data_IF_585907042426
#
_entry.id   IF_585907042426
#
_cell.length_a   1.000
_cell.length_b   1.000
_cell.length_c   1.000
_cell.angle_alpha   90.00
_cell.angle_beta   90.00
_cell.angle_gamma   90.00
#
_symmetry.space_group_name_H-M   'P 1'
#
loop_
_entity.id
_entity.type
_entity.pdbx_description
1 polymer ?
#
# COMPACT_ATOMS: atom_id res chain seq x y z
N UNK A 1 -15.08 5.58 12.28
CA UNK A 1 -14.33 6.35 11.45
C UNK A 1 -15.17 6.03 9.77
N UNK A 2 -15.18 6.62 8.79
CA UNK A 2 -16.19 6.30 7.43
C UNK A 2 -14.41 6.82 5.92
N UNK A 3 -15.00 5.79 4.97
CA UNK A 3 -14.29 7.01 4.23
C UNK A 3 -15.53 6.63 2.93
N UNK A 4 -15.30 8.47 2.03
CA UNK A 4 -16.22 8.42 1.03
C UNK A 4 -15.63 8.10 0.09
N UNK A 5 -15.60 6.67 -0.33
CA UNK A 5 -14.44 6.43 -1.50
C UNK A 5 -14.98 6.81 -3.10
N UNK A 6 -16.14 7.45 -3.25
CA UNK A 6 -16.72 8.26 -4.71
C UNK A 6 -17.47 9.35 -4.47
N UNK A 7 -16.46 10.41 -4.63
CA UNK A 7 -17.68 12.10 -4.16
C UNK A 7 -17.13 12.81 -5.71
N UNK A 8 -18.11 13.65 -6.19
CA UNK A 8 -17.75 14.39 -7.41
C UNK A 8 -17.69 16.17 -6.63
N UNK A 9 -16.67 15.94 -6.04
CA UNK A 9 -17.00 17.58 -5.00
C UNK A 9 -16.03 18.89 -6.30
N UNK A 10 -15.53 18.26 -7.37
CA UNK A 10 -15.30 18.89 -8.81
C UNK A 10 -16.38 19.60 -9.13
N UNK A 11 -18.21 19.07 -9.11
CA UNK A 11 -19.29 19.17 -9.57
C UNK A 11 -19.82 20.81 -9.06
N UNK A 12 -20.32 21.49 -9.99
CA UNK A 12 -20.42 22.78 -10.21
C UNK A 12 -21.30 23.50 -9.06
N UNK A 13 -22.48 22.09 -8.79
CA UNK A 13 -23.68 21.81 -7.86
C UNK A 13 -23.20 22.56 -6.72
N UNK A 14 -21.70 22.54 -6.19
CA UNK A 14 -21.24 22.84 -4.97
C UNK A 14 -20.47 23.98 -4.54
N UNK A 15 -20.24 25.08 -6.25
CA UNK A 15 -19.17 25.75 -6.26
C UNK A 15 -19.31 27.22 -5.00
N UNK A 16 -20.28 27.16 -4.85
CA UNK A 16 -21.00 28.19 -3.60
C UNK A 16 -20.81 28.12 -2.49
N UNK A 17 -20.97 26.78 -1.86
CA UNK A 17 -20.52 26.40 -0.71
C UNK A 17 -19.48 24.76 -0.61
N UNK A 18 -18.83 24.30 -1.35
CA UNK A 18 -17.57 23.05 -1.13
C UNK A 18 -16.71 23.05 0.14
N UNK A 19 -16.61 24.40 0.65
CA UNK A 19 -15.93 24.21 1.99
C UNK A 19 -16.61 23.47 3.13
N UNK A 20 -17.61 24.72 3.12
CA UNK A 20 -18.81 24.20 4.26
C UNK A 20 -18.94 22.64 4.14
N UNK A 21 -19.39 21.97 2.63
CA UNK A 21 -20.00 20.68 2.53
C UNK A 21 -18.40 19.77 3.04
N UNK A 22 -17.32 19.93 2.38
CA UNK A 22 -16.17 19.32 3.49
C UNK A 22 -16.31 19.46 5.01
N UNK A 23 -16.23 20.74 5.25
CA UNK A 23 -16.10 21.13 7.00
C UNK A 23 -17.21 20.06 7.24
N UNK A 24 -18.44 20.00 7.20
CA UNK A 24 -19.50 18.92 7.60
C UNK A 24 -19.15 17.72 7.51
N UNK A 25 -18.57 17.15 6.20
CA UNK A 25 -18.23 16.10 6.27
C UNK A 25 -17.09 15.32 7.70
N UNK A 26 -16.29 16.34 7.64
CA UNK A 26 -15.65 16.34 8.91
C UNK A 26 -16.01 16.08 10.65
N UNK A 27 -17.00 16.88 10.37
CA UNK A 27 -17.92 16.86 11.63
C UNK A 27 -18.97 15.14 11.74
N UNK A 28 -19.02 15.09 10.90
CA UNK A 28 -19.71 14.10 10.70
C UNK A 28 -19.18 12.60 10.48
N UNK A 29 -17.62 12.87 10.93
CA UNK A 29 -16.85 11.56 11.21
C UNK A 29 -16.19 10.97 9.97
N UNK A 30 -15.79 11.46 8.87
CA UNK A 30 -15.43 11.29 8.08
C UNK A 30 -14.36 11.31 7.69
N UNK A 31 -13.14 10.28 7.35
CA UNK A 31 -11.53 10.31 7.63
C UNK A 31 -10.80 11.14 6.33
N UNK A 32 -11.53 10.18 5.44
CA UNK A 32 -11.21 10.36 4.59
C UNK A 32 -12.28 10.60 3.36
N UNK A 33 -11.94 11.41 1.88
CA UNK A 33 -12.88 11.29 0.60
C UNK A 33 -11.76 11.34 -0.20
N UNK A 34 -12.53 10.51 -1.00
CA UNK A 34 -11.64 10.09 -2.73
C UNK A 34 -12.74 11.00 -3.76
N UNK A 35 -12.30 12.02 -3.99
CA UNK A 35 -12.97 12.97 -4.98
C UNK A 35 -12.77 12.43 -6.15
N UNK A 36 -13.42 12.63 -7.31
CA UNK A 36 -13.27 11.52 -8.87
C UNK A 36 -13.71 12.90 -9.78
N UNK A 37 -12.08 12.40 -10.58
CA UNK A 37 -12.51 13.44 -11.78
C UNK A 37 -13.03 12.65 -13.12
N UNK A 38 -13.86 13.23 -13.48
CA UNK A 38 -14.69 12.56 -14.69
C UNK A 38 -14.49 13.22 -15.87
N UNK A 39 -13.56 14.02 -16.10
CA UNK A 39 -13.20 14.88 -17.76
C UNK A 39 -11.52 15.33 -17.40
N UNK A 40 -11.22 16.68 -18.08
CA UNK A 40 -9.93 17.11 -17.99
C UNK A 40 -10.16 18.14 -16.88
N UNK A 41 -11.37 18.96 -17.00
CA UNK A 41 -11.57 20.57 -16.05
C UNK A 41 -11.78 19.61 -14.71
N UNK A 42 -12.57 18.56 -14.67
CA UNK A 42 -13.02 17.50 -13.67
C UNK A 42 -12.22 17.34 -13.00
N UNK A 43 -10.77 16.89 -13.31
CA UNK A 43 -9.39 16.21 -12.93
C UNK A 43 -8.65 17.26 -12.73
N UNK A 44 -8.53 18.71 -12.69
CA UNK A 44 -7.72 19.82 -12.67
C UNK A 44 -8.22 20.69 -11.07
N UNK A 45 -9.59 20.41 -11.12
CA UNK A 45 -10.04 20.91 -9.61
C UNK A 45 -10.24 19.98 -8.69
N UNK A 46 -10.19 18.32 -9.03
CA UNK A 46 -9.91 17.17 -8.38
C UNK A 46 -8.12 17.37 -7.78
N UNK A 47 -7.43 17.30 -8.48
CA UNK A 47 -5.94 17.99 -7.78
C UNK A 47 -5.99 19.21 -7.15
N UNK A 48 -6.75 20.04 -7.27
CA UNK A 48 -6.55 21.28 -6.36
C UNK A 48 -6.96 20.91 -5.51
N UNK A 49 -8.66 20.53 -5.56
CA UNK A 49 -8.81 19.79 -3.70
C UNK A 49 -8.03 19.19 -3.03
N UNK A 50 -7.32 18.06 -3.53
CA UNK A 50 -6.50 17.44 -2.89
C UNK A 50 -5.31 17.83 -2.66
N UNK A 51 -4.94 18.98 -3.29
CA UNK A 51 -3.74 19.95 -2.91
C UNK A 51 -4.29 20.45 -1.62
N UNK A 52 -5.44 21.10 -1.24
CA UNK A 52 -5.82 21.81 -0.43
C UNK A 52 -6.15 21.56 0.61
N UNK A 53 -6.78 20.13 1.03
CA UNK A 53 -7.27 19.60 1.86
C UNK A 53 -6.40 17.90 2.32
N UNK A 54 -6.16 17.82 3.45
CA UNK A 54 -5.19 16.85 3.74
C UNK A 54 -6.21 15.59 3.76
N UNK A 55 -7.23 15.74 4.09
CA UNK A 55 -8.28 14.39 3.89
C UNK A 55 -8.95 14.18 2.51
N UNK A 56 -8.64 14.84 1.47
CA UNK A 56 -8.89 14.40 0.24
C UNK A 56 -7.98 14.23 -0.17
N UNK A 57 -8.33 12.81 -1.10
CA UNK A 57 -7.87 12.15 -2.02
C UNK A 57 -8.59 12.50 -3.35
N UNK A 58 -7.77 12.47 -4.47
CA UNK A 58 -8.37 12.23 -5.95
C UNK A 58 -7.92 10.60 -6.72
N UNK A 59 -9.11 10.94 -7.37
CA UNK A 59 -8.45 9.83 -8.88
C UNK A 59 -8.53 10.69 -10.19
N UNK A 60 -7.74 10.53 -11.17
CA UNK A 60 -7.70 11.10 -12.28
C UNK A 60 -8.75 10.18 -13.30
N UNK A 61 -9.38 10.27 -14.37
CA UNK A 61 -10.51 9.79 -15.31
C UNK A 61 -11.24 10.28 -16.51
N UNK A 62 -11.67 9.78 -17.41
CA UNK A 62 -12.32 9.92 -18.44
C UNK A 62 -13.22 9.49 -18.74
N UNK A 63 -14.62 10.09 -18.05
CA UNK A 63 -15.86 8.92 -17.77
C UNK A 63 -16.28 8.55 -18.97
N UNK A 64 -17.22 7.51 -19.53
CA UNK A 64 -17.86 7.36 -21.01
C UNK A 64 -18.98 8.29 -21.37
N UNK A 65 -19.18 8.67 -20.29
CA UNK A 65 -20.04 9.98 -20.96
C UNK A 65 -19.57 11.01 -21.06
N UNK A 66 -18.31 11.51 -21.27
CA UNK A 66 -17.37 12.40 -21.84
C UNK A 66 -16.23 11.96 -23.25
N UNK A 67 -16.44 10.45 -23.40
CA UNK A 67 -15.82 9.80 -24.73
C UNK A 67 -15.41 10.40 -25.57
N UNK A 68 -16.57 11.43 -26.32
CA UNK A 68 -16.14 12.57 -27.90
C UNK A 68 -15.27 13.49 -27.00
N UNK A 69 -15.10 13.59 -25.97
CA UNK A 69 -14.13 14.84 -26.10
C UNK A 69 -12.93 14.59 -25.71
N UNK A 70 -12.39 13.16 -25.37
CA UNK A 70 -11.00 12.83 -25.44
C UNK A 70 -10.32 12.58 -26.39
N UNK A 71 -9.04 13.34 -26.19
CA UNK A 71 -7.92 13.10 -26.70
C UNK A 71 -6.64 12.61 -26.21
N UNK A 72 -5.62 12.51 -27.34
CA UNK A 72 -4.15 11.90 -26.85
C UNK A 72 -3.74 13.01 -25.41
N UNK A 73 -3.75 14.64 -25.61
CA UNK A 73 -3.38 15.58 -24.10
C UNK A 73 -4.13 15.04 -23.28
N UNK A 74 -5.67 13.82 -23.32
CA UNK A 74 -6.37 13.79 -22.21
C UNK A 74 -5.47 12.53 -21.30
N UNK A 75 -5.06 11.63 -22.33
CA UNK A 75 -4.44 10.93 -21.70
C UNK A 75 -2.63 11.29 -21.10
N UNK A 76 -2.18 11.56 -21.90
CA UNK A 76 -0.75 12.72 -21.36
C UNK A 76 -1.05 13.45 -20.19
N UNK A 77 -2.10 14.22 -19.90
CA UNK A 77 -2.58 15.00 -18.13
C UNK A 77 -2.88 13.94 -17.54
N UNK A 78 -3.09 12.79 -17.90
CA UNK A 78 -3.51 11.90 -16.75
C UNK A 78 -1.82 11.18 -16.53
N UNK A 79 -1.79 10.46 -17.33
CA UNK A 79 -0.07 10.12 -16.98
C UNK A 79 1.09 11.11 -16.43
N UNK A 80 0.88 12.58 -16.90
CA UNK A 80 1.89 13.08 -15.84
C UNK A 80 1.63 13.94 -14.61
N UNK A 81 0.31 13.41 -13.77
CA UNK A 81 -0.28 13.85 -13.00
C UNK A 81 -0.43 12.65 -12.04
N UNK A 82 -0.23 11.14 -12.76
CA UNK A 82 -0.76 10.02 -11.48
C UNK A 82 0.52 9.63 -10.74
N UNK A 83 1.98 10.47 -11.05
CA UNK A 83 2.84 10.78 -10.13
C UNK A 83 2.31 11.41 -8.57
N UNK A 84 1.50 12.08 -9.08
CA UNK A 84 1.18 13.07 -7.43
C UNK A 84 0.46 12.21 -6.24
N UNK A 85 1.20 12.10 -5.32
CA UNK A 85 0.89 11.17 -4.20
C UNK A 85 -0.35 11.53 -3.67
N UNK A 86 -1.16 12.02 -3.71
CA UNK A 86 -2.86 12.78 -3.49
C UNK A 86 -3.78 12.30 -5.05
N UNK A 87 -3.11 11.42 -5.63
CA UNK A 87 -3.92 10.38 -7.11
C UNK A 87 -3.37 9.15 -6.73
N UNK A 88 -4.87 8.69 -6.32
CA UNK A 88 -5.14 7.29 -5.51
C UNK A 88 -5.54 6.10 -6.45
N UNK A 89 -6.17 6.50 -7.80
CA UNK A 89 -6.90 5.57 -8.78
C UNK A 89 -6.89 6.25 -10.17
N UNK A 90 -7.11 5.56 -10.57
CA UNK A 90 -7.47 5.71 -12.03
C UNK A 90 -8.67 5.75 -12.71
N UNK A 91 -9.59 6.64 -12.75
CA UNK A 91 -10.74 6.90 -12.83
C UNK A 91 -11.79 8.16 -12.44
N UNK A 92 -13.15 8.48 -12.74
CA UNK A 92 -13.74 7.62 -13.21
C UNK A 92 -13.88 6.90 -14.94
N UNK A 93 -13.93 5.83 -14.66
CA UNK A 93 -13.70 5.12 -16.26
C UNK A 93 -14.64 3.76 -16.52
N UNK A 94 -15.12 3.33 -17.72
CA UNK A 94 -15.32 1.99 -17.91
C UNK A 94 -16.60 2.62 -18.85
N UNK A 95 -17.89 2.01 -18.77
CA UNK A 95 -19.17 1.60 -20.20
C UNK A 95 -20.46 2.03 -19.40
N UNK A 96 -21.11 3.13 -20.02
CA UNK A 96 -22.50 3.51 -19.66
C UNK A 96 -23.35 3.67 -21.31
N UNK A 97 -24.13 2.47 -21.18
CA UNK A 97 -24.32 2.12 -22.21
C UNK A 97 -26.54 2.89 -22.24
N UNK A 98 -26.92 3.48 -21.07
CA UNK A 98 -27.75 3.61 -20.65
C UNK A 98 -27.97 5.11 -21.26
N UNK A 99 -27.04 6.18 -20.70
CA UNK A 99 -27.05 7.30 -21.57
C UNK A 99 -26.58 7.50 -22.60
N UNK A 100 -25.62 7.01 -23.13
CA UNK A 100 -25.54 6.47 -24.53
C UNK A 100 -25.10 8.15 -25.23
N UNK A 101 -24.24 8.99 -24.47
CA UNK A 101 -23.99 9.98 -25.11
C UNK A 101 -22.38 9.78 -26.17
N UNK A 102 -21.67 8.79 -26.65
CA UNK A 102 -20.89 8.71 -27.54
C UNK A 102 -21.01 7.21 -27.64
N UNK A 103 -20.31 6.60 -28.92
CA UNK A 103 -20.38 5.30 -29.72
C UNK A 103 -20.05 4.26 -28.46
N UNK A 104 -20.42 3.36 -28.49
CA UNK A 104 -19.95 1.91 -27.57
C UNK A 104 -18.26 1.73 -28.03
N UNK A 105 -18.16 1.92 -28.92
CA UNK A 105 -16.56 1.66 -29.43
C UNK A 105 -15.46 2.56 -28.78
N UNK A 106 -15.84 3.76 -28.65
CA UNK A 106 -15.36 5.12 -28.30
C UNK A 106 -15.05 4.99 -27.31
N UNK A 107 -16.23 4.04 -26.24
CA UNK A 107 -16.04 4.33 -24.45
C UNK A 107 -14.80 2.78 -24.28
N UNK A 108 -15.18 2.01 -25.37
CA UNK A 108 -14.71 0.61 -25.01
C UNK A 108 -13.28 1.40 -25.31
N UNK A 109 -12.92 1.99 -26.15
CA UNK A 109 -11.27 2.22 -26.43
C UNK A 109 -10.84 3.40 -25.40
N UNK A 110 -11.78 4.26 -24.92
CA UNK A 110 -11.00 5.12 -23.90
C UNK A 110 -11.07 4.05 -22.63
N UNK A 111 -11.98 2.97 -22.16
CA UNK A 111 -11.83 2.62 -20.98
C UNK A 111 -10.40 1.36 -21.50
N UNK A 112 -10.15 1.13 -22.63
CA UNK A 112 -8.96 -0.18 -22.48
C UNK A 112 -7.86 0.63 -22.08
N UNK A 113 -7.79 1.94 -22.56
CA UNK A 113 -6.93 2.92 -22.51
C UNK A 113 -6.49 3.11 -20.90
N UNK A 114 -7.34 3.35 -20.26
CA UNK A 114 -7.28 3.88 -18.76
C UNK A 114 -6.89 2.59 -17.53
N UNK A 115 -7.71 1.73 -18.50
CA UNK A 115 -7.13 0.11 -17.61
C UNK A 115 -5.61 0.04 -18.12
N UNK A 116 -4.70 0.24 -19.32
CA UNK A 116 -3.26 0.16 -19.45
C UNK A 116 -2.28 1.66 -18.63
N UNK A 117 -3.65 2.49 -18.28
CA UNK A 117 -2.99 3.54 -17.94
C UNK A 117 -2.32 3.26 -16.32
N UNK A 118 -3.54 2.90 -15.79
CA UNK A 118 -4.00 2.17 -14.33
C UNK A 118 -2.86 1.51 -13.93
N UNK A 119 -2.42 0.21 -15.21
CA UNK A 119 -1.48 -0.83 -14.59
C UNK A 119 -0.41 -0.34 -14.59
N UNK A 120 0.33 0.47 -16.02
CA UNK A 120 1.58 1.03 -15.72
C UNK A 120 1.43 2.07 -14.85
N UNK A 121 1.33 2.68 -13.93
CA UNK A 121 1.08 3.91 -12.70
C UNK A 121 0.94 2.91 -11.55
N UNK A 122 0.38 1.86 -11.46
CA UNK A 122 0.40 0.34 -10.44
C UNK A 122 -0.59 1.28 -9.59
N UNK A 123 -1.90 1.87 -10.00
CA UNK A 123 -3.00 2.51 -9.77
C UNK A 123 -4.17 1.91 -9.72
N UNK A 124 -5.35 1.43 -8.37
CA UNK A 124 -6.23 0.67 -8.49
C UNK A 124 -7.27 1.60 -9.96
N UNK A 125 -8.36 0.66 -10.52
CA UNK A 125 -9.46 1.49 -10.87
C UNK A 125 -10.56 1.35 -10.36
N UNK A 126 -11.30 2.82 -10.91
CA UNK A 126 -12.37 3.14 -10.43
C UNK A 126 -13.50 3.01 -11.02
N UNK A 127 -14.45 1.84 -11.48
CA UNK A 127 -14.96 1.64 -13.08
C UNK A 127 -16.14 1.95 -12.36
N UNK A 128 -16.79 2.89 -13.36
CA UNK A 128 -18.67 2.48 -13.64
C UNK A 128 -19.07 1.71 -14.48
N UNK A 129 -20.04 1.05 -14.37
CA UNK A 129 -20.80 -0.02 -15.42
C UNK A 129 -22.04 0.15 -15.13
N UNK A 130 -22.65 0.25 -16.22
CA UNK A 130 -24.13 0.73 -16.59
C UNK A 130 -24.92 0.23 -17.67
N UNK A 131 -25.90 -0.74 -17.52
CA UNK A 131 -26.16 -1.12 -18.71
C UNK A 131 -25.55 -2.44 -19.66
N UNK A 132 -24.22 -2.11 -18.92
CA UNK A 132 -22.73 -2.45 -20.12
C UNK A 132 -22.39 -3.65 -19.39
N UNK A 133 -22.67 -4.73 -18.21
CA UNK A 133 -22.19 -5.95 -17.63
C UNK A 133 -21.23 -6.61 -17.92
N UNK A 134 -21.59 -7.44 -19.33
CA UNK A 134 -20.85 -8.18 -20.31
C UNK A 134 -19.80 -7.77 -20.74
N UNK A 135 -19.70 -6.25 -21.84
CA UNK A 135 -18.67 -5.88 -21.87
C UNK A 135 -17.44 -5.40 -20.96
N UNK A 136 -17.81 -4.55 -19.90
CA UNK A 136 -17.31 -4.36 -19.20
C UNK A 136 -16.02 -5.71 -18.51
N UNK A 137 -17.25 -7.03 -17.95
CA UNK A 137 -16.47 -7.95 -17.82
C UNK A 137 -15.25 -8.59 -18.92
N UNK A 138 -15.87 -8.68 -20.09
CA UNK A 138 -15.07 -8.46 -21.41
C UNK A 138 -13.87 -7.87 -21.42
N UNK A 139 -13.86 -6.54 -21.06
CA UNK A 139 -12.82 -5.83 -21.60
C UNK A 139 -11.93 -6.00 -20.11
N UNK A 140 -12.15 -6.44 -18.91
CA UNK A 140 -11.24 -6.35 -17.75
C UNK A 140 -10.61 -7.68 -18.22
N UNK A 141 -11.35 -8.35 -18.26
CA UNK A 141 -10.71 -9.65 -18.67
C UNK A 141 -9.35 -9.60 -19.97
N UNK A 142 -10.28 -9.25 -21.00
CA UNK A 142 -9.43 -9.10 -22.24
C UNK A 142 -8.03 -8.40 -22.06
N UNK A 143 -8.12 -7.31 -21.07
CA UNK A 143 -6.83 -6.35 -20.87
C UNK A 143 -6.13 -6.79 -19.85
N UNK A 144 -6.35 -7.89 -18.98
CA UNK A 144 -5.70 -8.02 -17.59
C UNK A 144 -6.09 -7.06 -16.30
N UNK A 145 -6.95 -6.37 -16.54
CA UNK A 145 -7.36 -5.24 -15.64
C UNK A 145 -7.36 -5.50 -14.29
N UNK A 146 -7.54 -6.33 -13.84
CA UNK A 146 -7.06 -7.07 -12.35
C UNK A 146 -6.10 -7.31 -11.77
N UNK A 147 -5.32 -7.23 -12.75
CA UNK A 147 -3.41 -6.37 -12.29
C UNK A 147 -3.38 -5.37 -11.78
N UNK A 148 -4.10 -4.11 -12.33
CA UNK A 148 -4.42 -2.74 -11.79
C UNK A 148 -5.06 -2.94 -10.37
N UNK A 149 -5.86 -3.74 -9.82
CA UNK A 149 -7.18 -4.28 -9.05
C UNK A 149 -8.01 -3.22 -9.22
N UNK A 150 -8.99 -2.26 -8.10
CA UNK A 150 -9.65 -1.85 -8.42
C UNK A 150 -11.12 -2.02 -7.64
N UNK A 151 -12.17 -1.03 -7.66
CA UNK A 151 -13.66 -0.90 -7.24
C UNK A 151 -14.24 -0.86 -8.56
N UNK A 152 -15.35 -1.58 -8.64
CA UNK A 152 -16.74 -1.65 -9.30
C UNK A 152 -17.53 -0.25 -8.60
N UNK A 153 -18.07 0.54 -8.69
CA UNK A 153 -18.36 2.02 -7.83
C UNK A 153 -19.82 2.11 -8.04
N UNK A 154 -20.75 2.34 -7.46
CA UNK A 154 -21.89 2.71 -7.47
C UNK A 154 -22.69 1.44 -8.02
N UNK A 155 -22.38 0.02 -7.18
CA UNK A 155 -22.87 -1.32 -7.67
C UNK A 155 -24.68 -0.87 -7.79
N UNK A 156 -24.67 -1.36 -8.89
CA UNK A 156 -26.35 -0.97 -9.21
C UNK A 156 -27.08 -2.44 -10.17
N UNK A 157 -25.68 -3.35 -10.26
CA UNK A 157 -25.67 -4.62 -11.63
C UNK A 157 -26.21 -5.83 -10.71
N UNK A 158 -26.00 -6.56 -11.66
CA UNK A 158 -26.92 -8.12 -11.23
C UNK A 158 -25.99 -8.91 -11.15
N UNK A 159 -26.59 -9.97 -10.23
CA UNK A 159 -25.77 -10.84 -9.75
C UNK A 159 -24.29 -11.62 -10.85
N UNK A 160 -24.91 -11.72 -11.61
CA UNK A 160 -23.43 -12.53 -12.77
C UNK A 160 -22.46 -11.21 -12.89
N UNK A 161 -22.54 -9.68 -12.77
CA UNK A 161 -21.38 -8.95 -12.85
C UNK A 161 -20.51 -8.73 -11.14
N UNK A 162 -21.45 -8.92 -9.96
CA UNK A 162 -21.31 -9.31 -8.73
C UNK A 162 -20.29 -10.03 -8.77
N UNK A 163 -20.40 -11.70 -8.91
CA UNK A 163 -19.62 -12.39 -8.68
C UNK A 163 -18.69 -12.77 -9.94
N UNK A 164 -18.50 -12.38 -11.02
CA UNK A 164 -17.54 -11.82 -11.51
C UNK A 164 -16.06 -10.78 -10.92
N UNK A 165 -16.88 -9.83 -10.73
CA UNK A 165 -15.99 -9.15 -10.07
C UNK A 165 -15.22 -9.43 -9.13
N UNK A 166 -15.77 -10.01 -8.20
CA UNK A 166 -15.08 -10.81 -6.79
C UNK A 166 -14.87 -11.68 -7.18
N UNK A 167 -14.17 -12.79 -8.10
CA UNK A 167 -13.39 -13.74 -8.95
C UNK A 167 -12.19 -13.11 -9.00
N UNK A 168 -12.28 -11.38 -9.96
CA UNK A 168 -10.92 -10.93 -10.11
C UNK A 168 -10.55 -9.94 -9.67
N UNK A 169 -11.16 -10.22 -7.72
CA UNK A 169 -10.28 -9.60 -6.76
C UNK A 169 -10.62 -8.47 -6.70
N UNK A 170 -11.40 -7.59 -7.80
CA UNK A 170 -12.60 -5.96 -7.33
C UNK A 170 -13.14 -5.79 -6.23
N UNK A 171 -13.05 -5.06 -5.52
CA UNK A 171 -13.96 -4.13 -4.64
C UNK A 171 -15.48 -3.49 -4.64
N UNK A 172 -16.12 -3.95 -4.14
CA UNK A 172 -18.02 -3.54 -4.40
C UNK A 172 -17.95 -2.49 -3.90
N UNK A 173 -17.91 -1.23 -4.00
CA UNK A 173 -18.86 0.10 -3.49
C UNK A 173 -20.27 -0.15 -3.60
N UNK A 174 -20.88 0.44 -2.46
CA UNK A 174 -22.20 0.83 -2.03
C UNK A 174 -22.60 2.05 -1.85
N UNK A 175 -23.63 2.51 -2.66
CA UNK A 175 -23.99 4.07 -2.16
C UNK A 175 -25.34 3.99 -1.71
N UNK A 176 -25.84 5.61 -1.63
CA UNK A 176 -27.45 5.30 -0.87
C UNK A 176 -28.32 4.97 -1.70
N UNK A 177 -28.27 4.55 -2.56
CA UNK A 177 -29.38 3.93 -3.52
C UNK A 177 -30.26 2.83 -2.84
N UNK A 178 -28.85 2.11 -1.99
CA UNK A 178 -29.49 1.19 -0.66
C UNK A 178 -30.76 0.89 0.21
N UNK A 179 -30.52 2.48 0.31
CA UNK A 179 -31.69 2.58 0.86
C UNK A 179 -33.19 3.13 0.67
N UNK A 180 -33.48 3.07 -0.67
CA UNK A 180 -34.34 3.06 -1.46
C UNK A 180 -35.39 1.90 -1.33
N UNK A 181 -36.50 2.28 -0.86
CA UNK A 181 -37.28 1.38 -0.70
C UNK A 181 -37.69 -0.03 -2.03
N UNK A 182 -37.09 0.44 -3.11
CA UNK A 182 -37.87 -0.18 -4.24
C UNK A 182 -35.96 -1.00 -4.61
N UNK A 183 -35.76 -0.67 -3.98
CA UNK A 183 -34.09 -1.71 -4.42
C UNK A 183 -33.78 -3.06 -3.24
N UNK A 184 -34.97 -3.87 -3.06
CA UNK A 184 -35.07 -5.22 -2.65
C UNK A 184 -33.81 -5.98 -3.68
N UNK A 185 -33.86 -5.99 -4.80
CA UNK A 185 -32.97 -6.60 -5.68
C UNK A 185 -31.43 -6.33 -5.25
N UNK A 186 -31.44 -5.20 -4.99
CA UNK A 186 -29.82 -4.78 -5.04
C UNK A 186 -29.59 -5.53 -3.87
N UNK A 187 -30.38 -5.02 -2.74
CA UNK A 187 -29.96 -5.63 -1.02
C UNK A 187 -29.91 -7.21 -0.89
N UNK A 188 -30.46 -7.64 -2.13
CA UNK A 188 -30.18 -9.37 -1.92
C UNK A 188 -29.06 -9.56 -2.40
N UNK A 189 -28.24 -8.30 -3.61
CA UNK A 189 -27.29 -8.89 -3.90
C UNK A 189 -26.44 -8.46 -3.40
N UNK A 190 -26.12 -7.32 -2.62
CA UNK A 190 -24.97 -7.31 -1.15
C UNK A 190 -24.83 -7.78 -0.63
N UNK A 191 -25.86 -8.88 -0.26
CA UNK A 191 -25.91 -9.84 0.59
C UNK A 191 -24.47 -10.84 0.14
N UNK A 192 -24.12 -10.50 -0.77
CA UNK A 192 -22.97 -11.71 -1.22
C UNK A 192 -21.59 -10.95 -1.20
N UNK A 193 -21.41 -9.69 -1.18
CA UNK A 193 -20.45 -9.05 -0.77
C UNK A 193 -19.88 -9.02 0.44
N UNK A 194 -18.43 -9.72 0.31
CA UNK A 194 -17.38 -9.94 1.45
C UNK A 194 -17.33 -8.94 2.24
N UNK A 195 -17.58 -9.44 3.71
CA UNK A 195 -16.95 -7.62 4.50
C UNK A 195 -15.56 -7.06 3.54
N UNK A 196 -15.11 -8.07 3.33
CA UNK A 196 -13.26 -7.45 3.54
C UNK A 196 -12.92 -6.91 1.70
N UNK A 197 -14.34 -6.55 0.88
CA UNK A 197 -14.30 -6.58 -0.21
C UNK A 197 -15.28 -5.42 -0.33
N UNK A 198 -16.26 -4.80 0.70
CA UNK A 198 -17.52 -4.01 0.43
C UNK A 198 -16.82 -2.01 0.94
N UNK A 199 -16.75 -1.74 0.25
CA UNK A 199 -16.38 -0.15 -0.02
C UNK A 199 -18.33 0.34 0.48
N UNK A 200 -18.34 1.97 0.96
CA UNK A 200 -18.82 3.03 1.02
C UNK A 200 -18.61 4.20 0.55
N UNK A 201 -19.97 4.65 -0.12
CA UNK A 201 -19.80 5.62 -1.25
C UNK A 201 -21.11 6.53 -1.13
N UNK A 202 -21.03 7.88 -1.23
CA UNK A 202 -21.96 8.70 -1.39
C UNK A 202 -22.32 8.61 -2.77
N UNK A 203 -21.41 9.30 -3.31
CA UNK A 203 -21.60 9.50 -5.37
C UNK A 203 -21.82 10.70 -5.37
N UNK A 204 -22.13 11.71 -4.49
CA UNK A 204 -22.62 12.96 -4.19
C UNK A 204 -22.10 14.00 -5.31
N UNK A 205 -22.84 14.96 -6.00
CA UNK A 205 -24.24 15.14 -5.52
C UNK A 205 -25.42 14.42 -5.40
N UNK A 206 -25.37 13.71 -6.30
CA UNK A 206 -25.85 12.18 -7.12
C UNK A 206 -26.31 11.48 -5.58
N UNK A 207 -28.12 10.89 -5.72
CA UNK A 207 -27.92 9.75 -5.50
C UNK A 207 -28.20 9.75 -3.77
N UNK A 208 -28.84 10.81 -3.17
CA UNK A 208 -29.17 11.23 -1.64
C UNK A 208 -29.43 10.26 -1.24
N UNK A 209 -29.03 9.34 0.08
CA UNK A 209 -30.06 8.22 0.87
C UNK A 209 -31.59 8.73 1.23
N UNK A 210 -32.31 7.61 1.32
CA UNK A 210 -33.73 7.92 1.54
C UNK A 210 -34.09 8.98 2.37
N UNK A 211 -33.30 9.28 3.50
CA UNK A 211 -33.74 10.30 4.28
C UNK A 211 -33.65 11.49 3.56
N UNK A 212 -32.84 11.79 2.77
CA UNK A 212 -32.49 13.20 2.15
C UNK A 212 -32.88 12.66 0.46
N UNK A 213 -33.80 12.29 0.45
CA UNK A 213 -34.27 12.13 -1.22
C UNK A 213 -34.74 13.43 -2.09
N UNK A 214 -34.40 13.88 -3.16
CA UNK A 214 -34.52 14.96 -3.63
C UNK A 214 -33.64 16.16 -3.05
N UNK A 215 -32.94 16.12 -2.32
CA UNK A 215 -31.82 17.27 -1.86
C UNK A 215 -30.50 16.25 -2.61
N UNK A 216 -29.77 17.69 -2.67
CA UNK A 216 -28.58 17.39 -2.96
C UNK A 216 -28.00 16.75 -2.07
N UNK A 217 -26.88 15.73 -2.73
CA UNK A 217 -26.32 14.71 -1.44
C UNK A 217 -25.20 15.27 -1.35
N UNK A 218 -24.53 14.94 0.32
CA UNK A 218 -22.80 15.09 0.55
C UNK A 218 -22.37 13.97 1.23
N UNK A 219 -21.27 14.01 1.13
CA UNK A 219 -20.06 13.23 1.74
C UNK A 219 -20.82 13.00 3.55
N UNK A 220 -21.60 13.78 4.15
CA UNK A 220 -22.01 13.53 5.05
C UNK A 220 -23.09 12.59 5.25
N UNK A 221 -23.28 12.29 4.32
CA UNK A 221 -25.04 11.37 4.28
C UNK A 221 -24.37 9.87 4.64
N UNK A 222 -23.34 9.48 4.22
CA UNK A 222 -22.64 8.01 4.15
C UNK A 222 -22.93 7.40 5.00
N UNK A 223 -23.17 7.93 6.72
CA UNK A 223 -23.70 7.41 7.66
C UNK A 223 -24.73 6.25 7.61
N UNK A 224 -25.98 6.88 6.33
CA UNK A 224 -27.34 6.50 6.57
C UNK A 224 -26.93 5.07 6.00
N UNK A 225 -26.08 5.33 4.28
CA UNK A 225 -25.60 3.95 3.67
C UNK A 225 -24.85 2.83 4.24
N UNK A 226 -24.24 3.48 5.54
CA UNK A 226 -23.31 2.93 6.20
C UNK A 226 -24.13 1.77 7.14
N UNK A 227 -25.21 2.58 7.42
CA UNK A 227 -26.24 1.81 8.98
C UNK A 227 -27.15 1.41 7.93
N UNK A 228 -27.44 1.15 6.74
CA UNK A 228 -28.17 0.21 5.52
C UNK A 228 -27.28 -0.95 5.32
N UNK A 229 -26.30 -0.73 5.13
CA UNK A 229 -25.30 -1.81 4.89
C UNK A 229 -25.41 -2.87 6.00
N UNK A 230 -25.06 -2.51 7.03
CA UNK A 230 -24.89 -3.01 8.45
C UNK A 230 -26.36 -3.78 9.09
N UNK A 231 -27.35 -3.43 8.62
CA UNK A 231 -28.87 -4.37 8.67
C UNK A 231 -28.22 -5.36 7.31
N UNK A 232 -28.53 -5.08 6.32
CA UNK A 232 -28.50 -5.66 5.07
C UNK A 232 -27.28 -6.91 5.37
N UNK A 233 -26.18 -6.75 6.03
CA UNK A 233 -25.35 -7.50 6.46
C UNK A 233 -25.79 -8.07 7.44
N UNK A 234 -26.52 -8.22 8.58
CA UNK A 234 -26.73 -8.66 9.92
C UNK A 234 -25.81 -8.18 10.93
N UNK A 235 -24.43 -7.13 10.87
CA UNK A 235 -23.51 -7.23 11.73
C UNK A 235 -23.72 -5.55 12.11
N UNK A 236 -23.14 -4.84 13.04
CA UNK A 236 -23.09 -3.97 13.63
C UNK A 236 -22.35 -2.91 12.44
N UNK A 237 -23.03 -1.68 12.95
CA UNK A 237 -22.46 -0.16 12.03
C UNK A 237 -21.13 0.02 12.13
N UNK A 238 -20.40 -0.31 13.38
CA UNK A 238 -19.00 -0.37 13.91
C UNK A 238 -18.39 -1.78 12.78
N UNK A 239 -18.92 -2.32 12.66
CA UNK A 239 -18.39 -3.69 11.86
C UNK A 239 -17.75 -3.59 10.71
N UNK A 240 -19.08 -3.07 9.73
CA UNK A 240 -19.18 -1.91 8.39
C UNK A 240 -17.58 -1.38 8.37
N UNK A 241 -18.24 -0.16 9.06
CA UNK A 241 -17.17 0.96 9.15
C UNK A 241 -15.93 0.66 9.39
N UNK A 242 -15.74 -0.39 10.05
CA UNK A 242 -14.10 -0.99 10.32
C UNK A 242 -13.71 -1.51 9.15
N UNK A 243 -15.12 -2.69 8.40
CA UNK A 243 -14.31 -3.15 7.00
C UNK A 243 -14.19 -2.47 6.21
N UNK A 244 -14.94 -1.22 5.36
CA UNK A 244 -15.16 -0.59 4.53
C UNK A 244 -14.06 0.78 4.82
N UNK A 245 -13.51 0.94 5.74
CA UNK A 245 -12.26 2.03 5.75
C UNK A 245 -11.07 1.65 5.72
N UNK A 246 -10.97 0.19 6.52
CA UNK A 246 -9.79 -0.74 5.88
C UNK A 246 -9.77 -1.15 4.75
N UNK A 247 -10.82 -1.47 3.81
CA UNK A 247 -10.66 -1.87 2.89
C UNK A 247 -10.39 -0.43 1.80
N UNK A 248 -10.87 0.60 1.64
CA UNK A 248 -10.97 2.02 1.31
C UNK A 248 -8.93 1.82 1.54
N UNK A 249 -8.58 2.24 2.71
CA UNK A 249 -7.20 2.41 2.61
C UNK A 249 -6.11 1.53 2.21
N UNK A 250 -6.45 0.05 1.91
CA UNK A 250 -5.57 -0.73 1.56
C UNK A 250 -6.05 -0.43 -0.10
N UNK A 251 -6.67 -0.37 -0.98
CA UNK A 251 -7.28 -0.30 -2.14
C UNK A 251 -6.70 0.63 -2.52
N UNK A 252 -6.85 2.03 -1.94
CA UNK A 252 -6.21 3.46 -2.30
C UNK A 252 -5.21 3.91 -1.61
N UNK A 253 -4.11 3.10 -0.61
CA UNK A 253 -3.29 3.42 0.10
C UNK A 253 -3.24 4.48 0.59
N UNK A 254 -4.11 4.77 1.30
CA UNK A 254 -5.06 5.99 1.95
C UNK A 254 -3.87 6.45 3.52
N UNK A 255 -3.60 7.83 3.46
CA UNK A 255 -2.75 7.97 4.97
C UNK A 255 -1.26 6.86 5.28
N UNK A 256 -1.14 6.58 4.26
CA UNK A 256 0.34 5.68 4.35
C UNK A 256 1.17 7.13 3.57
N UNK A 257 1.97 7.77 4.29
CA UNK A 257 3.24 8.61 4.30
C UNK A 257 3.73 8.31 2.64
N UNK A 258 3.40 8.38 1.91
CA UNK A 258 4.52 8.36 0.60
C UNK A 258 5.88 8.33 0.21
N UNK A 259 6.43 9.30 1.41
CA UNK A 259 8.09 9.39 1.68
C UNK A 259 8.49 8.15 2.31
N UNK A 260 9.71 7.50 1.98
CA UNK A 260 9.94 6.50 2.89
C UNK A 260 10.39 6.78 4.28
N UNK A 261 9.91 5.90 5.12
CA UNK A 261 9.92 6.28 6.39
C UNK A 261 11.50 5.76 7.22
N UNK A 262 12.30 6.84 7.25
CA UNK A 262 13.57 6.47 7.68
C UNK A 262 13.70 6.09 9.07
N UNK A 263 12.52 6.21 9.99
CA UNK A 263 12.75 5.37 11.23
C UNK A 263 10.57 5.06 11.68
N UNK A 264 10.93 3.65 12.03
CA UNK A 264 9.55 2.62 12.03
C UNK A 264 9.43 2.49 13.58
N UNK A 265 8.34 1.88 14.09
CA UNK A 265 8.18 0.90 15.20
C UNK A 265 7.26 0.00 14.59
N UNK A 266 7.99 -0.96 15.30
CA UNK A 266 7.56 -2.90 15.15
C UNK A 266 7.39 -3.18 16.66
N UNK A 267 6.87 -3.98 17.27
CA UNK A 267 6.79 -4.62 18.53
C UNK A 267 7.53 -4.24 19.74
N UNK A 268 7.08 -2.56 19.83
CA UNK A 268 8.27 -1.60 20.95
C UNK A 268 9.99 -1.77 20.76
N UNK A 269 9.83 -2.21 19.50
CA UNK A 269 11.52 -2.16 19.25
C UNK A 269 11.31 -0.65 17.88
N UNK A 270 12.45 0.20 18.19
CA UNK A 270 12.65 1.62 17.19
C UNK A 270 13.54 0.47 15.72
N UNK A 271 12.49 0.88 14.82
CA UNK A 271 14.15 0.57 13.99
C UNK A 271 14.47 1.63 12.62
N UNK A 272 15.85 1.64 11.96
CA UNK A 272 16.25 2.80 11.43
C UNK A 272 16.64 1.87 10.16
N UNK A 273 16.14 2.76 8.81
CA UNK A 273 16.26 2.51 7.83
C UNK A 273 17.46 3.34 6.97
N UNK A 274 18.75 2.75 7.02
CA UNK A 274 19.83 3.51 6.47
C UNK A 274 19.58 3.69 4.87
N UNK A 275 19.17 2.92 4.33
CA UNK A 275 19.84 2.78 3.14
C UNK A 275 18.71 1.95 2.42
N UNK A 276 18.42 1.95 0.35
CA UNK A 276 17.89 0.91 -0.11
C UNK A 276 18.55 0.15 -0.98
N UNK A 277 20.00 0.50 -1.19
CA UNK A 277 21.41 -0.42 -1.40
C UNK A 277 21.17 -1.22 -0.72
N UNK A 278 21.44 -2.64 -1.21
CA UNK A 278 21.87 -3.69 -0.94
C UNK A 278 22.84 -4.92 -1.80
N UNK A 279 23.82 -5.32 -1.21
CA UNK A 279 25.03 -6.06 -1.51
C UNK A 279 24.22 -7.86 -2.47
N UNK A 280 23.11 -8.02 -1.72
CA UNK A 280 22.27 -9.13 -2.03
C UNK A 280 20.79 -8.80 -3.06
N UNK A 281 20.41 -9.59 -3.74
CA UNK A 281 19.08 -9.53 -4.62
C UNK A 281 18.18 -10.89 -4.27
N UNK A 282 18.08 -11.02 -3.18
CA UNK A 282 17.66 -12.05 -2.35
C UNK A 282 16.04 -12.82 -3.31
N UNK A 283 15.97 -13.78 -3.94
CA UNK A 283 14.38 -13.97 -4.02
C UNK A 283 13.15 -13.66 -3.49
N UNK A 284 13.25 -14.09 -2.26
CA UNK A 284 12.41 -13.87 -1.31
C UNK A 284 12.16 -12.41 -0.36
N UNK A 285 13.60 -11.45 -0.99
CA UNK A 285 13.20 -10.25 -0.17
C UNK A 285 11.32 -9.24 -0.73
N UNK A 286 11.35 -8.46 0.69
CA UNK A 286 9.66 -7.86 0.46
C UNK A 286 10.01 -6.89 -0.52
N UNK A 287 10.80 -6.77 -0.95
CA UNK A 287 11.47 -4.87 -1.44
C UNK A 287 10.84 -5.55 -2.54
N UNK A 288 11.31 -7.02 -3.63
CA UNK A 288 10.64 -7.28 -4.68
C UNK A 288 9.16 -7.04 -4.75
N UNK A 289 8.27 -6.87 -4.40
CA UNK A 289 6.73 -7.22 -3.78
C UNK A 289 6.16 -6.21 -3.43
N UNK A 290 6.97 -5.57 -2.99
CA UNK A 290 5.70 -4.04 -1.37
C UNK A 290 7.63 -3.49 -1.39
N UNK A 291 6.68 -1.91 -1.30
CA UNK A 291 7.90 -0.97 -0.32
C UNK A 291 7.18 -0.81 1.25
N UNK A 292 5.90 -1.38 0.72
CA UNK A 292 5.23 -1.53 2.63
C UNK A 292 5.43 -2.56 3.48
N UNK A 293 6.59 -2.37 4.35
CA UNK A 293 6.28 -3.64 5.51
C UNK A 293 5.78 -3.17 6.98
N UNK A 294 4.61 -3.69 7.23
CA UNK A 294 4.07 -4.09 8.63
C UNK A 294 3.51 -2.03 8.01
N UNK A 295 3.13 -2.09 7.47
CA UNK A 295 1.99 0.01 7.34
C UNK A 295 2.90 0.58 6.99
N UNK A 296 4.70 0.59 6.90
CA UNK A 296 5.23 1.50 6.71
C UNK A 296 5.55 1.44 5.48
N UNK A 297 5.89 2.54 4.77
CA UNK A 297 6.91 2.50 3.45
C UNK A 297 8.56 2.91 3.42
N UNK A 298 9.06 1.88 3.28
CA UNK A 298 10.17 1.71 3.92
C UNK A 298 11.42 2.25 2.51
N UNK A 299 10.38 2.43 1.07
CA UNK A 299 11.57 2.54 -0.13
C UNK A 299 11.30 4.32 0.59
N UNK A 300 13.12 4.73 0.83
CA UNK A 300 13.15 6.15 0.83
C UNK A 300 13.94 6.83 -0.42
N UNK A 301 13.31 7.93 -0.29
CA UNK A 301 13.88 8.91 -1.38
C UNK A 301 15.51 9.47 -1.33
N UNK A 302 15.62 9.30 -0.51
CA UNK A 302 17.25 9.46 -0.46
C UNK A 302 17.81 8.96 0.79
N UNK A 303 19.23 8.78 0.51
CA UNK A 303 19.58 8.64 2.25
C UNK A 303 19.95 9.41 3.29
N UNK A 304 19.40 9.18 4.53
CA UNK A 304 19.43 10.44 5.38
C UNK A 304 20.59 10.38 5.97
N UNK A 305 21.04 11.69 6.54
CA UNK A 305 21.80 12.09 7.53
C UNK A 305 21.54 11.37 8.94
N UNK A 306 22.70 11.05 9.83
CA UNK A 306 22.60 10.69 11.05
C UNK A 306 22.04 11.83 11.85
N UNK A 307 21.92 12.95 11.75
CA UNK A 307 21.05 13.73 12.48
C UNK A 307 19.56 13.95 11.56
N UNK A 308 18.74 13.77 11.07
CA UNK A 308 18.08 13.21 10.41
C UNK A 308 17.39 12.31 10.71
N UNK A 309 18.00 10.86 11.39
CA UNK A 309 17.59 9.62 11.56
C UNK A 309 17.42 10.30 13.14
N UNK A 310 18.43 10.54 13.84
CA UNK A 310 18.19 11.10 15.55
C UNK A 310 16.82 11.65 15.66
N UNK A 311 16.97 12.59 15.13
CA UNK A 311 15.90 14.09 15.02
C UNK A 311 14.61 13.15 14.70
N UNK A 312 14.26 12.57 13.85
CA UNK A 312 12.99 11.48 13.50
C UNK A 312 12.98 10.54 14.91
N UNK A 313 13.76 9.82 15.27
CA UNK A 313 13.72 9.08 16.21
C UNK A 313 13.63 9.47 17.66
N UNK A 314 13.68 10.72 17.77
CA UNK A 314 13.28 11.24 18.86
C UNK A 314 13.45 10.72 19.95
N UNK A 315 12.65 10.13 21.21
CA UNK A 315 12.74 9.71 22.88
C UNK A 315 12.72 8.27 22.29
N UNK A 316 14.06 7.61 22.85
CA UNK A 316 14.12 6.11 22.64
C UNK A 316 14.06 5.34 23.72
N UNK A 317 13.96 5.95 24.58
CA UNK A 317 13.83 5.64 25.95
C UNK A 317 12.89 4.45 26.13
N UNK A 318 11.62 4.70 25.61
CA UNK A 318 10.35 4.37 25.74
C UNK A 318 10.67 2.45 25.06
N UNK A 319 11.89 2.36 24.08
CA UNK A 319 11.83 1.26 23.34
C UNK A 319 12.60 -0.39 23.66
N UNK A 320 12.55 -1.59 23.53
CA UNK A 320 13.60 -2.43 24.47
C UNK A 320 14.50 -2.26 23.78
N UNK A 321 14.63 -1.87 22.16
CA UNK A 321 15.64 -2.08 21.45
C UNK A 321 15.74 -1.24 20.35
N UNK A 322 16.72 -0.49 19.81
CA UNK A 322 16.67 0.01 18.14
C UNK A 322 17.62 -0.77 17.98
N UNK A 323 16.69 -1.14 16.25
CA UNK A 323 17.34 -2.18 15.38
C UNK A 323 17.92 -1.56 14.11
N UNK A 324 18.86 -1.66 13.66
CA UNK A 324 18.93 -1.31 12.64
C UNK A 324 18.92 -1.91 10.76
N UNK A 325 17.55 -1.94 10.70
CA UNK A 325 17.10 -2.69 9.88
C UNK A 325 15.76 -2.28 9.15
N UNK A 326 16.04 -2.06 7.21
CA UNK A 326 15.29 -1.54 6.74
C UNK A 326 15.60 -1.53 5.52
N UNK A 327 14.87 -1.23 4.07
CA UNK A 327 15.12 -1.86 2.48
C UNK A 327 15.78 -2.36 1.82
N UNK A 328 17.30 -1.73 2.36
CA UNK A 328 19.00 -2.52 2.32
C UNK A 328 19.59 -2.66 3.05
N UNK A 329 20.89 -3.32 3.21
CA UNK A 329 22.03 -3.68 3.99
C UNK A 329 22.57 -2.27 4.73
N UNK A 330 22.34 -2.43 6.08
CA UNK A 330 22.62 -1.41 6.91
C UNK A 330 23.85 -1.18 6.98
N UNK A 331 25.16 -2.02 6.96
CA UNK A 331 26.56 -1.94 7.05
C UNK A 331 27.05 -0.88 5.96
N UNK A 332 26.27 -1.09 4.37
CA UNK A 332 26.87 -0.15 3.03
C UNK A 332 26.94 1.73 4.06
N UNK A 333 26.50 1.79 4.72
CA UNK A 333 26.40 3.13 5.73
C UNK A 333 27.17 3.14 7.07
N UNK A 334 27.94 2.34 7.02
CA UNK A 334 28.37 1.89 8.27
C UNK A 334 28.97 3.30 8.99
N UNK A 335 29.56 4.24 8.75
CA UNK A 335 29.86 5.65 9.13
C UNK A 335 28.49 6.26 9.85
N UNK A 336 27.72 6.12 8.93
CA UNK A 336 26.18 6.66 9.70
C UNK A 336 25.43 6.08 10.53
N UNK A 337 26.12 4.55 10.73
CA UNK A 337 25.55 3.43 11.73
C UNK A 337 26.13 3.26 12.61
N UNK A 338 27.43 4.40 12.79
CA UNK A 338 28.77 4.02 14.09
C UNK A 338 27.99 5.15 14.80
N UNK A 339 27.84 6.32 13.92
CA UNK A 339 27.19 7.57 14.49
C UNK A 339 26.14 7.60 15.39
N UNK A 340 25.38 6.86 15.10
CA UNK A 340 23.79 6.93 15.73
C UNK A 340 23.93 6.44 16.32
N UNK A 341 24.27 4.93 16.38
CA UNK A 341 24.84 3.77 17.80
C UNK A 341 25.65 4.14 18.92
N UNK A 342 26.41 5.04 17.92
CA UNK A 342 27.23 5.99 19.66
C UNK A 342 26.74 6.60 20.09
N UNK A 343 25.43 7.68 19.76
CA UNK A 343 24.52 8.49 20.39
C UNK A 343 23.56 7.53 20.61
N UNK A 344 22.58 6.60 20.43
CA UNK A 344 22.16 5.96 21.31
C UNK A 344 22.66 5.07 22.10
N UNK A 345 23.74 4.76 22.05
CA UNK A 345 24.40 4.02 23.58
C UNK A 345 24.28 4.79 24.34
N UNK A 346 24.89 6.41 24.45
CA UNK A 346 25.13 7.68 25.36
C UNK A 346 23.77 7.31 26.48
N UNK A 347 22.46 7.20 25.28
CA UNK A 347 21.34 7.15 26.15
C UNK A 347 20.89 5.69 26.73
N UNK A 348 21.61 4.98 27.16
CA UNK A 348 21.46 3.66 27.55
C UNK A 348 20.70 2.31 26.66
N UNK A 349 20.62 3.31 25.04
CA UNK A 349 19.86 2.18 24.17
C UNK A 349 20.63 0.76 24.05
N UNK A 350 19.56 -0.14 23.75
CA UNK A 350 20.09 -1.38 23.51
C UNK A 350 19.89 -1.47 21.59
N UNK A 351 20.84 -1.66 21.22
CA UNK A 351 21.63 -2.03 20.03
C UNK A 351 21.25 -2.77 18.89
N UNK A 352 20.48 -3.04 18.13
CA UNK A 352 20.84 -4.72 16.66
C UNK A 352 20.76 -4.18 15.23
N UNK A 353 21.94 -4.81 14.84
CA UNK A 353 21.66 -4.86 13.84
C UNK A 353 21.09 -6.26 12.91
N UNK A 354 20.49 -5.29 12.05
CA UNK A 354 20.13 -7.09 10.95
C UNK A 354 20.55 -7.16 9.50
N UNK A 355 21.51 -7.78 9.17
CA UNK A 355 22.51 -7.41 8.11
C UNK A 355 22.60 -8.93 7.67
N UNK A 356 22.95 -8.95 6.45
CA UNK A 356 23.27 -10.28 5.43
C UNK A 356 24.14 -10.60 5.71
N UNK A 357 25.30 -9.74 6.56
CA UNK A 357 26.48 -10.25 6.81
C UNK A 357 27.82 -10.24 5.90
N UNK A 358 27.09 -9.79 4.51
CA UNK A 358 28.82 -9.06 4.18
C UNK A 358 29.22 -7.94 4.37
N UNK A 359 29.31 -7.28 5.55
CA UNK A 359 30.00 -5.98 5.85
C UNK A 359 31.57 -6.06 5.46
N UNK A 360 32.21 -7.18 5.86
CA UNK A 360 33.59 -7.19 5.81
C UNK A 360 33.66 -7.19 4.21
N UNK A 361 33.29 -7.46 3.21
CA UNK A 361 33.30 -7.76 1.78
C UNK A 361 32.78 -6.69 1.27
N UNK A 362 31.59 -5.81 1.50
CA UNK A 362 31.48 -4.82 1.26
C UNK A 362 32.53 -3.85 1.61
N UNK A 363 33.18 -3.65 2.72
CA UNK A 363 34.07 -2.47 2.76
C UNK A 363 35.41 -3.17 2.68
N UNK A 364 35.78 -4.29 1.97
CA UNK A 364 37.33 -5.32 2.20
C UNK A 364 37.93 -5.25 2.59
N UNK A 365 37.23 -5.40 4.40
CA UNK A 365 38.20 -4.87 5.78
C UNK A 365 37.27 -5.80 6.60
N UNK A 366 37.95 -6.03 8.32
CA UNK A 366 37.05 -6.23 9.36
C UNK A 366 36.70 -5.44 10.14
N UNK A 367 35.55 -4.61 9.55
CA UNK A 367 34.49 -4.05 10.15
C UNK A 367 34.02 -4.49 11.64
N UNK A 368 33.56 -5.30 12.17
CA UNK A 368 33.36 -6.38 13.82
C UNK A 368 34.21 -5.36 14.86
N UNK A 369 35.25 -5.13 15.24
CA UNK A 369 35.97 -4.41 15.79
C UNK A 369 35.77 -2.76 16.06
N UNK A 370 35.24 -2.19 15.30
CA UNK A 370 34.40 -1.06 14.96
C UNK A 370 33.25 -0.69 15.32
N UNK A 371 32.81 -1.74 15.16
CA UNK A 371 31.08 -1.76 15.89
C UNK A 371 31.12 -2.66 17.65
N UNK A 372 32.33 -3.01 18.46
CA UNK A 372 32.53 -2.99 19.65
C UNK A 372 32.22 -1.71 20.32
N UNK A 373 31.35 -2.60 21.41
CA UNK A 373 30.25 -0.86 22.19
C UNK A 373 29.84 -0.60 21.85
N UNK A 374 29.07 -0.30 20.51
CA UNK A 374 28.15 0.72 19.74
C UNK A 374 26.67 -0.67 19.44
N UNK A 375 27.42 -2.31 19.34
CA UNK A 375 25.98 -2.85 19.10
C UNK A 375 26.22 -3.79 20.20
N UNK A 376 24.98 -4.38 20.41
CA UNK A 376 24.69 -5.04 21.87
C UNK A 376 24.71 -6.60 20.55
N UNK A 377 23.61 -6.23 19.45
CA UNK A 377 23.18 -7.54 18.83
C UNK A 377 23.58 -7.52 17.61
N UNK A 378 23.50 -8.70 16.69
CA UNK A 378 23.92 -8.82 15.58
C UNK A 378 22.80 -9.97 14.75
N UNK A 379 21.74 -10.08 14.08
CA UNK A 379 21.18 -10.86 13.37
C UNK A 379 21.81 -11.10 12.05
N UNK A 380 22.28 -12.10 11.80
CA UNK A 380 22.60 -11.94 9.81
C UNK A 380 22.16 -12.93 9.18
N UNK A 381 21.81 -12.80 8.19
CA UNK A 381 21.25 -13.91 7.19
C UNK A 381 21.82 -14.51 6.50
N UNK A 382 22.08 -15.88 7.33
CA UNK A 382 22.71 -17.03 6.86
C UNK A 382 21.98 -17.59 5.32
N UNK A 383 20.84 -17.83 5.46
CA UNK A 383 20.28 -18.40 4.93
C UNK A 383 19.97 -19.52 3.88
N UNK A 384 21.22 -20.44 3.65
CA UNK A 384 21.40 -21.71 2.93
C UNK A 384 22.46 -22.18 3.73
N UNK A 385 22.31 -24.09 3.34
CA UNK A 385 23.59 -24.64 4.18
C UNK A 385 24.86 -24.43 3.18
N UNK A 386 25.13 -24.09 1.61
CA UNK A 386 26.22 -24.02 0.84
C UNK A 386 26.02 -22.89 0.13
N UNK A 387 27.30 -22.76 -0.76
CA UNK A 387 27.22 -21.86 -1.38
C UNK A 387 26.68 -21.08 -2.65
N UNK A 388 26.52 -22.42 -3.13
CA UNK A 388 25.26 -22.88 -4.56
C UNK A 388 24.27 -22.42 -4.26
N UNK A 389 23.35 -22.94 -3.24
CA UNK A 389 22.00 -22.32 -2.86
C UNK A 389 21.76 -21.29 -2.13
N UNK A 390 22.96 -20.34 -1.30
CA UNK A 390 22.75 -19.42 -0.94
C UNK A 390 23.04 -18.10 -2.05
N UNK A 391 24.13 -18.45 -2.96
CA UNK A 391 23.91 -17.61 -4.39
C UNK A 391 22.79 -17.83 -5.09
N UNK A 392 22.10 -19.26 -4.91
CA UNK A 392 20.75 -18.98 -5.88
C UNK A 392 19.56 -18.30 -5.18
N UNK A 393 19.43 -18.01 -4.48
CA UNK A 393 18.24 -17.53 -3.31
C UNK A 393 18.91 -15.81 -2.65
N UNK A 394 19.87 -16.48 -2.03
CA UNK A 394 20.44 -14.28 -1.99
C UNK A 394 20.89 -13.41 -3.36
N UNK A 395 21.53 -13.85 -4.64
CA UNK A 395 21.67 -13.44 -5.93
C UNK A 395 22.82 -12.44 -4.83
N UNK A 396 23.74 -13.18 -4.65
CA UNK A 396 25.00 -11.74 -4.30
C UNK A 396 25.95 -11.13 -5.49
N UNK A 397 25.77 -9.73 -5.35
CA UNK A 397 27.30 -9.37 -5.85
C UNK A 397 28.42 -9.95 -5.66
N UNK A 398 29.04 -10.64 -4.92
CA UNK A 398 29.88 -11.15 -4.71
C UNK A 398 30.19 -12.60 -4.32
N UNK A 399 28.97 -13.26 -5.31
CA UNK A 399 29.54 -14.70 -5.84
C UNK A 399 29.25 -15.69 -5.49
N UNK A 400 30.50 -16.68 -4.83
CA UNK A 400 31.12 -17.68 -4.87
C UNK A 400 31.58 -17.50 -3.19
N UNK A 401 31.92 -15.89 -3.16
CA UNK A 401 32.87 -15.59 -2.09
C UNK A 401 32.06 -15.15 -1.08
N UNK A 402 30.39 -15.01 -1.23
CA UNK A 402 29.42 -14.32 -0.34
C UNK A 402 28.91 -15.15 0.58
N UNK A 403 29.12 -16.68 0.69
CA UNK A 403 28.56 -17.72 1.39
C UNK A 403 29.76 -17.76 2.75
N UNK A 404 31.02 -18.12 1.97
CA UNK A 404 32.02 -18.10 2.86
C UNK A 404 32.32 -16.65 4.12
N UNK A 405 32.39 -15.27 3.30
CA UNK A 405 32.03 -14.37 4.03
C UNK A 405 31.01 -13.78 5.02
N UNK A 406 30.25 -14.64 4.97
CA UNK A 406 28.93 -14.62 5.68
C UNK A 406 28.92 -15.34 6.84
N UNK A 407 29.54 -16.75 6.40
CA UNK A 407 30.32 -17.43 7.32
C UNK A 407 31.41 -17.13 8.14
N UNK A 408 32.02 -16.68 7.93
CA UNK A 408 33.23 -15.68 8.48
C UNK A 408 32.83 -14.23 9.40
N UNK A 409 32.16 -14.00 9.00
CA UNK A 409 31.82 -12.86 9.49
C UNK A 409 30.97 -13.27 11.60
N UNK A 410 29.93 -14.26 10.65
CA UNK A 410 29.51 -14.34 12.17
C UNK A 410 29.90 -15.42 13.33
N UNK A 411 31.44 -16.36 13.14
CA UNK A 411 32.44 -16.57 12.83
C UNK A 411 33.37 -15.63 14.31
N UNK A 412 33.46 -14.58 13.64
CA UNK A 412 34.42 -13.58 13.94
C UNK A 412 33.51 -12.41 15.20
N UNK A 413 32.09 -12.21 14.76
CA UNK A 413 30.93 -11.10 15.33
C UNK A 413 31.01 -11.52 16.82
N UNK A 414 31.57 -12.70 17.06
CA UNK A 414 31.24 -13.06 18.61
C UNK A 414 32.55 -12.56 19.68
N UNK A 415 33.37 -12.26 18.59
CA UNK A 415 34.74 -11.80 19.82
C UNK A 415 34.18 -9.88 20.31
N UNK A 416 33.35 -9.33 19.19
CA UNK A 416 33.16 -8.05 19.56
C UNK A 416 31.56 -7.63 19.70
N UNK A 417 30.85 -8.80 19.75
CA UNK A 417 29.28 -8.62 19.65
C UNK A 417 28.79 -9.70 20.75
N UNK A 418 28.27 -9.10 21.73
CA UNK A 418 27.71 -9.78 22.64
C UNK A 418 26.66 -10.77 22.28
N UNK A 419 25.90 -10.48 21.09
CA UNK A 419 24.42 -11.34 21.15
C UNK A 419 25.13 -12.02 19.50
N UNK A 420 25.11 -12.96 18.98
CA UNK A 420 25.32 -13.04 17.79
C UNK A 420 23.85 -14.58 17.05
N UNK A 421 23.25 -14.06 16.27
CA UNK A 421 22.36 -14.57 15.82
C UNK A 421 22.51 -14.99 14.12
N UNK A 422 22.48 -16.02 13.56
CA UNK A 422 22.24 -17.06 12.42
C UNK A 422 20.95 -17.03 12.18
N UNK A 423 20.14 -16.62 10.78
CA UNK A 423 18.96 -16.47 10.52
C UNK A 423 18.46 -17.39 9.57
N UNK A 424 17.57 -18.04 8.85
CA UNK A 424 17.12 -18.69 7.73
C UNK A 424 15.99 -18.56 7.47
N UNK A 425 15.80 -18.14 6.49
CA UNK A 425 13.73 -18.17 5.72
C UNK A 425 13.54 -19.01 4.91
N UNK A 426 12.44 -19.31 5.82
CA UNK A 426 12.15 -21.24 4.89
C UNK A 426 11.48 -20.80 3.45
N UNK A 427 12.27 -20.79 2.39
CA UNK A 427 12.13 -20.69 1.22
C UNK A 427 12.28 -22.34 0.97
N UNK A 428 10.99 -22.52 -0.24
CA UNK A 428 10.94 -23.67 -0.43
C UNK A 428 12.66 -24.22 -1.14
N UNK A 429 12.87 -25.66 -0.70
CA UNK A 429 14.03 -26.47 -0.91
C UNK A 429 15.41 -25.63 -0.36
N UNK A 430 15.47 -24.84 0.52
CA UNK A 430 16.16 -24.87 2.05
C UNK A 430 16.29 -26.03 2.75
N UNK A 431 17.28 -26.61 3.07
CA UNK A 431 17.89 -27.37 4.15
C UNK A 431 17.94 -26.39 5.65
N UNK A 432 16.43 -25.85 6.11
CA UNK A 432 16.45 -25.17 7.34
C UNK A 432 17.57 -26.02 8.67
N UNK A 433 17.38 -27.27 8.88
CA UNK A 433 18.14 -28.17 9.60
C UNK A 433 19.70 -27.79 9.14
N UNK A 434 20.06 -28.56 8.63
CA UNK A 434 21.39 -28.14 7.94
C UNK A 434 21.68 -26.67 8.61
N UNK A 435 21.09 -25.51 7.96
CA UNK A 435 21.75 -24.02 8.32
C UNK A 435 21.40 -24.25 10.06
N UNK A 436 20.70 -24.79 10.75
CA UNK A 436 20.95 -24.87 12.08
C UNK A 436 22.13 -25.44 12.30
N UNK A 437 22.26 -26.19 12.26
CA UNK A 437 23.70 -27.63 12.57
C UNK A 437 24.71 -26.61 12.35
N UNK A 438 24.88 -25.77 11.27
CA UNK A 438 26.11 -24.76 10.58
C UNK A 438 25.81 -23.75 11.91
N UNK A 439 25.04 -23.30 12.30
CA UNK A 439 25.09 -21.71 12.84
C UNK A 439 25.35 -22.63 14.80
N UNK A 440 24.38 -24.11 15.00
CA UNK A 440 24.84 -24.14 16.45
C UNK A 440 26.05 -25.09 17.13
N UNK A 441 26.48 -25.83 15.83
CA UNK A 441 27.69 -26.50 16.07
C UNK A 441 28.44 -26.30 15.40
N UNK A 442 29.13 -25.55 14.32
CA UNK A 442 30.30 -25.26 13.81
C UNK A 442 30.28 -23.78 14.36
N UNK A 443 29.44 -22.93 13.90
CA UNK A 443 29.83 -21.02 14.10
C UNK A 443 29.47 -20.66 15.70
N UNK A 444 28.64 -21.34 16.66
CA UNK A 444 28.23 -21.58 17.78
C UNK A 444 27.94 -20.18 18.34
N UNK A 445 26.79 -19.97 17.57
CA UNK A 445 26.05 -18.64 17.44
C UNK A 445 24.00 -19.49 17.50
N UNK A 446 23.31 -18.39 18.38
CA UNK A 446 21.68 -18.51 18.05
C UNK A 446 21.46 -18.57 16.55
N UNK A 447 20.14 -19.21 16.70
CA UNK A 447 19.46 -19.77 15.52
C UNK A 447 18.06 -18.96 15.54
N UNK A 448 17.60 -18.41 14.38
CA UNK A 448 16.30 -18.27 14.35
C UNK A 448 15.60 -18.38 12.99
N UNK A 449 14.38 -19.12 13.01
CA UNK A 449 13.81 -19.60 11.85
C UNK A 449 12.85 -17.96 11.57
N UNK A 450 12.86 -17.76 10.29
CA UNK A 450 11.94 -16.63 9.66
C UNK A 450 11.00 -17.43 8.24
N UNK A 451 9.59 -17.07 9.08
CA UNK A 451 8.91 -18.12 7.75
C UNK A 451 8.89 -16.95 6.59
N UNK A 452 8.89 -17.98 4.94
CA UNK A 452 8.80 -17.60 4.16
C UNK A 452 7.08 -16.61 3.83
N UNK A 453 7.12 -15.53 3.26
CA UNK A 453 5.94 -14.46 3.34
C UNK A 453 5.69 -14.22 4.19
N UNK A 454 5.99 -13.85 5.68
CA UNK A 454 5.85 -13.40 6.45
C UNK A 454 7.37 -12.35 6.91
N UNK A 455 6.53 -11.24 6.44
CA UNK A 455 7.35 -9.93 7.01
C UNK A 455 7.36 -9.67 8.84
N UNK A 456 8.00 -9.69 9.29
CA UNK A 456 8.37 -9.02 10.82
C UNK A 456 7.55 -10.20 11.12
#
# INVERSE_FOLDING_TARGET
MLVDSHAHLEDDKYSNDRAKVIENAGLAGLKYIINIGTDIEGNKISLKLAAEYDNIYCTLGLHPNYCSEVDEMSYDFINKNAANRKVVGIGETGLDYFRNTCSKEDQQKVFKRLISIAKEQCLPLVIHSRDASQDTIRIIKEENGQEAGGVLHCFTGDRMLLEEFLKLGFYIAVGGAVTYPNAAALRETIKDIPLSRLLLETDCPYLAPQSKRGQRNEPAFIKETAEKAAEIKGVTFETVSKWSFLNSVYLFKLGIKQRGTIVYEINNSLYINLTNRCSNHCSFCARNESTLVKGHNLAIDREPSAEEILKAAGDVSKYKEVVFCGFGEPTIRLSVLKEIAAKLKLKGSKVRIDTNGQGNLIHGRNILPELKGLVDAVSVSLNASNSDDYQRICFSQFKEAAYTGVKEFLKEAKKYIPEVTASVVTVPGIDVEACRKIAEEELKVSFRIRQFGRVG
#
